data_IF_981636729021
#
_entry.id   IF_981636729021
#
_cell.length_a   1.000
_cell.length_b   1.000
_cell.length_c   1.000
_cell.angle_alpha   90.00
_cell.angle_beta   90.00
_cell.angle_gamma   90.00
#
_symmetry.space_group_name_H-M   'P 1'
#
loop_
_entity.id
_entity.type
_entity.pdbx_description
1 polymer ?
#
# COMPACT_ATOMS: atom_id res chain seq x y z
N UNK A 1 -62.40 25.56 -23.94
CA UNK A 1 -61.81 24.42 -22.55
C UNK A 1 -60.56 23.78 -23.18
N UNK A 2 -59.25 24.07 -22.81
CA UNK A 2 -58.21 23.93 -23.04
C UNK A 2 -57.40 22.53 -22.57
N UNK A 3 -57.40 21.07 -23.54
CA UNK A 3 -56.77 19.75 -22.86
C UNK A 3 -55.56 20.28 -22.61
N UNK A 4 -55.15 19.94 -21.74
CA UNK A 4 -53.52 19.85 -21.15
C UNK A 4 -53.20 18.22 -21.80
N UNK A 5 -52.62 18.37 -22.67
CA UNK A 5 -51.87 17.09 -23.23
C UNK A 5 -50.60 16.61 -21.76
N UNK A 6 -50.69 15.43 -21.02
CA UNK A 6 -49.92 15.14 -20.39
C UNK A 6 -48.75 14.31 -20.86
N UNK A 7 -47.68 15.08 -21.98
CA UNK A 7 -46.53 14.03 -22.10
C UNK A 7 -46.26 13.25 -21.08
N UNK A 8 -45.79 11.92 -21.32
CA UNK A 8 -45.60 10.61 -20.48
C UNK A 8 -43.75 10.61 -20.78
N UNK A 9 -43.63 10.75 -19.83
CA UNK A 9 -41.88 10.53 -19.85
C UNK A 9 -41.67 8.99 -19.61
N UNK A 10 -41.26 8.90 -21.04
CA UNK A 10 -40.99 7.17 -21.16
C UNK A 10 -39.57 6.72 -20.34
N UNK A 11 -39.23 6.65 -19.47
CA UNK A 11 -37.78 6.64 -18.92
C UNK A 11 -37.11 5.92 -17.84
N UNK A 12 -37.01 4.89 -17.23
CA UNK A 12 -36.28 4.40 -16.25
C UNK A 12 -37.72 3.21 -15.80
N UNK A 13 -37.23 2.31 -16.15
CA UNK A 13 -37.66 1.13 -16.03
C UNK A 13 -36.88 0.14 -15.19
N UNK A 14 -37.74 -0.48 -14.16
CA UNK A 14 -36.67 -1.35 -13.33
C UNK A 14 -35.76 -2.57 -13.97
N UNK A 15 -36.61 -2.62 -15.21
CA UNK A 15 -35.45 -3.35 -16.27
C UNK A 15 -34.53 -3.09 -16.81
N UNK A 16 -34.79 -1.42 -17.08
CA UNK A 16 -33.31 -0.94 -17.65
C UNK A 16 -32.20 -0.45 -16.41
N UNK A 17 -32.95 -0.65 -15.23
CA UNK A 17 -31.77 -0.53 -14.11
C UNK A 17 -31.18 -1.38 -13.56
N UNK A 18 -31.85 -2.67 -13.91
CA UNK A 18 -31.33 -4.10 -14.04
C UNK A 18 -29.82 -4.35 -14.86
N UNK A 19 -30.69 -4.25 -15.78
CA UNK A 19 -29.15 -4.10 -16.96
C UNK A 19 -28.10 -3.07 -16.90
N UNK A 20 -28.22 -2.04 -15.99
CA UNK A 20 -27.02 -1.16 -15.76
C UNK A 20 -26.35 -1.77 -14.68
N UNK A 21 -27.19 -2.41 -13.58
CA UNK A 21 -26.31 -2.87 -12.35
C UNK A 21 -25.58 -4.04 -13.13
N UNK A 22 -26.04 -4.76 -13.88
CA UNK A 22 -25.67 -6.14 -14.43
C UNK A 22 -24.15 -5.64 -15.31
N UNK A 23 -23.93 -4.38 -15.89
CA UNK A 23 -23.15 -4.14 -16.39
C UNK A 23 -22.11 -3.74 -15.57
N UNK A 24 -22.31 -2.93 -14.54
CA UNK A 24 -21.50 -2.20 -13.69
C UNK A 24 -20.78 -3.41 -13.23
N UNK A 25 -21.89 -4.69 -12.65
CA UNK A 25 -21.03 -5.95 -12.35
C UNK A 25 -20.16 -6.67 -12.65
N UNK A 26 -20.01 -6.60 -13.90
CA UNK A 26 -19.30 -7.82 -14.62
C UNK A 26 -17.82 -6.59 -14.84
N UNK A 27 -18.37 -4.64 -14.82
CA UNK A 27 -16.92 -4.37 -15.01
C UNK A 27 -16.39 -4.15 -13.84
N UNK A 28 -16.87 -4.28 -12.66
CA UNK A 28 -16.17 -4.27 -11.18
C UNK A 28 -15.91 -5.94 -11.03
N UNK A 29 -16.19 -6.79 -11.56
CA UNK A 29 -15.28 -8.40 -11.37
C UNK A 29 -13.88 -8.39 -12.45
N UNK A 30 -13.58 -7.62 -13.23
CA UNK A 30 -12.59 -7.28 -14.06
C UNK A 30 -11.85 -6.29 -13.39
N UNK A 31 -12.48 -5.32 -12.89
CA UNK A 31 -11.64 -4.28 -12.02
C UNK A 31 -10.82 -4.47 -10.84
N UNK A 32 -11.41 -5.26 -9.96
CA UNK A 32 -11.35 -6.10 -8.61
C UNK A 32 -9.61 -6.45 -8.86
N UNK A 33 -9.73 -7.08 -9.30
CA UNK A 33 -8.13 -8.27 -9.80
C UNK A 33 -7.24 -7.71 -9.99
N UNK A 34 -7.29 -6.83 -10.89
CA UNK A 34 -6.39 -5.80 -11.71
C UNK A 34 -5.80 -4.48 -10.23
N UNK A 35 -7.13 -4.07 -9.99
CA UNK A 35 -6.15 -3.40 -8.63
C UNK A 35 -5.92 -4.05 -7.59
N UNK A 36 -6.15 -5.00 -6.87
CA UNK A 36 -5.84 -5.93 -5.90
C UNK A 36 -4.37 -6.18 -6.22
N UNK A 37 -4.21 -6.80 -7.86
CA UNK A 37 -2.71 -7.05 -8.00
C UNK A 37 -1.98 -5.79 -8.04
N UNK A 38 -2.39 -4.82 -8.17
CA UNK A 38 -1.82 -3.63 -8.32
C UNK A 38 -1.04 -3.32 -7.07
N UNK A 39 -2.45 -3.40 -5.50
CA UNK A 39 -2.08 -2.55 -4.95
C UNK A 39 -0.86 -3.47 -3.82
N UNK A 40 -0.89 -4.86 -4.32
CA UNK A 40 0.58 -6.09 -4.09
C UNK A 40 1.69 -5.61 -4.52
N UNK A 41 1.65 -5.00 -5.54
CA UNK A 41 3.17 -4.47 -6.54
C UNK A 41 3.26 -3.15 -5.96
N UNK A 42 2.38 -2.58 -5.73
CA UNK A 42 2.94 -1.38 -4.87
C UNK A 42 3.24 -1.70 -3.30
N UNK A 43 2.48 -2.83 -2.60
CA UNK A 43 3.40 -2.92 -1.61
C UNK A 43 4.86 -3.96 -1.31
N UNK A 44 4.85 -4.57 -2.71
CA UNK A 44 6.56 -5.26 -2.42
C UNK A 44 7.37 -3.78 -2.91
N UNK A 45 6.71 -3.26 -3.77
CA UNK A 45 8.02 -2.10 -4.18
C UNK A 45 8.12 -1.34 -3.20
N UNK A 46 7.51 -1.14 -2.11
CA UNK A 46 7.46 -0.20 -0.56
C UNK A 46 7.99 -0.86 0.27
N UNK A 47 7.95 -2.33 0.63
CA UNK A 47 9.11 -3.09 1.23
C UNK A 47 9.99 -3.11 0.79
N UNK A 48 10.80 -3.72 -0.50
CA UNK A 48 11.94 -3.41 -0.89
C UNK A 48 12.69 -1.74 -0.64
N UNK A 49 11.60 -0.96 -1.13
CA UNK A 49 12.17 0.28 -0.35
C UNK A 49 12.86 0.58 0.96
N UNK A 50 11.79 -0.27 1.98
CA UNK A 50 12.12 -0.11 3.35
C UNK A 50 13.43 -0.91 3.38
N UNK A 51 13.51 -1.83 3.18
CA UNK A 51 14.75 -2.93 3.31
C UNK A 51 15.94 -1.99 2.89
N UNK A 52 15.80 -1.07 2.02
CA UNK A 52 17.05 -0.27 1.24
C UNK A 52 17.34 0.75 1.94
N UNK A 53 16.32 1.53 2.51
CA UNK A 53 16.30 2.72 3.76
C UNK A 53 17.10 2.03 4.92
N UNK A 54 16.82 1.35 5.35
CA UNK A 54 17.19 0.12 6.95
C UNK A 54 18.48 0.05 6.53
N UNK A 55 19.13 -0.75 5.62
CA UNK A 55 20.61 -0.89 4.84
C UNK A 55 21.25 0.39 4.69
N UNK A 56 21.13 1.21 4.31
CA UNK A 56 21.50 2.22 3.97
C UNK A 56 21.71 3.32 5.81
N UNK A 57 20.74 3.14 6.09
CA UNK A 57 20.99 3.56 7.61
C UNK A 57 21.78 2.89 8.20
N UNK A 58 21.85 1.78 8.69
CA UNK A 58 22.78 0.84 8.98
C UNK A 58 24.39 0.84 8.86
N UNK A 59 24.54 1.32 7.45
CA UNK A 59 25.82 1.45 6.67
C UNK A 59 25.99 3.13 7.32
N UNK A 60 25.34 3.64 7.36
CA UNK A 60 25.36 4.97 7.74
C UNK A 60 25.69 4.93 9.75
N UNK A 61 25.38 3.85 10.25
CA UNK A 61 26.23 3.59 11.73
C UNK A 61 26.86 3.36 11.36
N UNK A 62 27.36 2.18 10.86
CA UNK A 62 28.85 1.62 10.76
C UNK A 62 30.20 2.54 10.21
N UNK A 63 30.29 3.57 9.42
CA UNK A 63 30.60 4.32 9.01
C UNK A 63 31.03 5.25 10.17
N UNK A 64 30.15 5.92 11.07
CA UNK A 64 30.24 6.75 12.03
C UNK A 64 30.55 5.91 13.56
N UNK A 65 30.62 4.46 13.42
CA UNK A 65 31.00 3.86 14.73
C UNK A 65 32.00 2.87 13.86
N UNK A 66 33.02 2.93 13.74
CA UNK A 66 34.11 1.97 12.84
C UNK A 66 33.86 0.76 13.71
N UNK A 67 34.21 0.68 15.19
CA UNK A 67 34.74 -0.46 16.37
C UNK A 67 33.29 -1.07 16.15
N UNK A 68 32.47 -0.62 16.15
CA UNK A 68 30.71 -1.62 16.48
C UNK A 68 30.76 -2.76 16.03
N UNK A 69 30.77 -4.03 16.53
CA UNK A 69 30.16 -5.51 15.45
C UNK A 69 29.40 -5.73 15.50
N UNK A 70 27.59 -5.15 15.75
CA UNK A 70 26.77 -5.17 15.51
C UNK A 70 25.80 -3.54 15.66
N UNK A 71 24.60 -4.01 14.96
CA UNK A 71 23.65 -2.38 15.30
C UNK A 71 22.02 -3.20 15.59
N UNK A 72 21.40 -2.68 16.30
CA UNK A 72 20.02 -3.15 16.66
C UNK A 72 18.94 -2.08 16.03
N UNK A 73 17.61 -2.59 15.98
CA UNK A 73 16.74 -1.55 15.61
C UNK A 73 16.65 -0.59 16.98
N UNK A 74 16.90 -0.34 18.06
CA UNK A 74 16.79 0.00 19.68
C UNK A 74 18.14 1.30 19.11
N UNK A 75 19.02 0.68 18.16
CA UNK A 75 20.67 1.55 18.74
C UNK A 75 20.46 2.78 17.09
N UNK A 76 19.97 2.03 16.48
CA UNK A 76 19.46 2.92 15.46
C UNK A 76 18.00 3.94 15.24
N UNK A 77 17.51 3.78 16.54
CA UNK A 77 16.05 4.88 17.26
C UNK A 77 17.17 5.70 18.03
N UNK A 78 17.81 5.04 18.72
CA UNK A 78 18.64 6.16 19.48
C UNK A 78 19.64 6.77 19.40
N UNK A 79 20.30 6.57 18.32
CA UNK A 79 21.27 7.39 17.06
C UNK A 79 20.50 8.36 16.16
N UNK A 80 19.32 8.30 16.15
CA UNK A 80 18.38 9.30 15.37
C UNK A 80 18.16 8.31 14.16
N UNK A 81 18.98 7.45 13.34
CA UNK A 81 18.89 7.16 12.41
C UNK A 81 17.65 6.63 11.68
N UNK A 82 16.66 5.83 12.38
CA UNK A 82 15.29 5.50 11.85
C UNK A 82 14.35 6.41 13.13
N UNK A 83 13.28 6.69 12.82
CA UNK A 83 12.00 7.11 13.87
C UNK A 83 11.07 5.72 14.65
N UNK A 84 10.64 5.90 15.31
CA UNK A 84 9.49 4.98 15.92
C UNK A 84 8.61 4.92 14.64
N UNK A 85 8.29 5.50 13.71
CA UNK A 85 7.56 4.90 12.68
C UNK A 85 7.87 3.95 11.36
N UNK A 86 9.09 4.37 11.32
CA UNK A 86 10.04 3.59 10.28
C UNK A 86 10.73 2.12 10.77
N UNK A 87 10.52 1.95 12.20
CA UNK A 87 11.32 0.79 13.21
C UNK A 87 9.92 -0.04 13.20
N UNK A 88 8.37 1.05 13.60
CA UNK A 88 7.25 0.00 13.36
C UNK A 88 6.91 -0.62 12.34
N UNK A 89 7.02 -0.03 11.16
CA UNK A 89 6.65 -0.60 9.80
C UNK A 89 7.88 -1.53 9.41
N UNK A 90 9.09 -1.21 9.56
CA UNK A 90 9.81 -2.58 9.51
C UNK A 90 9.61 -3.73 9.94
N UNK A 91 9.11 -4.11 11.00
CA UNK A 91 9.06 -4.71 11.94
C UNK A 91 7.48 -5.48 11.70
N UNK A 92 6.47 -4.63 11.09
CA UNK A 92 4.99 -5.00 10.36
C UNK A 92 5.47 -5.62 9.14
N UNK A 93 6.67 -5.63 8.57
CA UNK A 93 7.22 -5.87 7.23
C UNK A 93 7.72 -7.26 7.27
N UNK A 94 7.93 -7.33 8.66
CA UNK A 94 8.85 -9.14 9.27
C UNK A 94 10.73 -8.77 9.10
N UNK A 95 11.32 -7.64 8.66
CA UNK A 95 12.60 -6.89 8.30
C UNK A 95 13.23 -7.35 9.91
N UNK A 96 14.43 -7.78 10.03
CA UNK A 96 15.46 -8.24 10.94
C UNK A 96 16.49 -8.06 10.64
N UNK A 97 17.47 -7.29 11.36
CA UNK A 97 18.93 -7.05 11.47
C UNK A 97 20.18 -8.18 11.63
N UNK A 98 20.34 -8.49 10.80
CA UNK A 98 21.49 -10.11 11.38
C UNK A 98 22.34 -9.98 10.35
N UNK A 99 23.38 -10.14 11.13
CA UNK A 99 25.34 -9.78 10.36
C UNK A 99 25.18 -8.66 9.64
N UNK A 100 24.95 -7.42 9.98
CA UNK A 100 24.90 -6.27 9.57
C UNK A 100 24.30 -5.64 8.00
N UNK A 101 23.11 -6.92 8.16
CA UNK A 101 21.94 -6.81 6.72
C UNK A 101 20.69 -6.99 7.51
N UNK A 102 20.17 -6.40 6.24
CA UNK A 102 18.40 -6.73 6.36
C UNK A 102 17.99 -7.90 6.14
N UNK A 103 17.16 -8.93 6.88
CA UNK A 103 16.84 -9.95 6.52
C UNK A 103 15.12 -10.09 6.71
N UNK A 104 14.49 -11.04 6.03
CA UNK A 104 12.98 -10.66 6.13
C UNK A 104 12.62 -12.38 6.35
#
# INVERSE_FOLDING_TARGET
MKKRVKKMREGFTLIEMTIVLFIISLLILIIIPNLSNQRKHAQSVHSSAMTEVVQAQIDAYFSQHPNAKSVSFPDLTKGGYLTAKQVKQAKDEGLKIAHNEVQK
#
